data_IF_151371368167
#
_entry.id   IF_151371368167
#
_cell.length_a   1.000
_cell.length_b   1.000
_cell.length_c   1.000
_cell.angle_alpha   90.00
_cell.angle_beta   90.00
_cell.angle_gamma   90.00
#
_symmetry.space_group_name_H-M   'P 1'
#
loop_
_entity.id
_entity.type
_entity.pdbx_description
1 polymer ?
#
# COMPACT_ATOMS: atom_id res chain seq x y z
N UNK A 1 9.75 -25.09 -14.79
CA UNK A 1 8.46 -25.29 -13.87
C UNK A 1 8.37 -25.70 -12.18
N UNK A 2 9.08 -24.93 -11.57
CA UNK A 2 8.99 -25.90 -10.25
C UNK A 2 7.42 -25.22 -9.55
N UNK A 3 7.21 -25.99 -8.90
CA UNK A 3 5.79 -25.91 -8.30
C UNK A 3 6.10 -25.52 -6.51
N UNK A 4 5.42 -24.27 -6.81
CA UNK A 4 5.43 -23.82 -5.17
C UNK A 4 4.54 -24.51 -4.40
N UNK A 5 5.16 -24.95 -3.44
CA UNK A 5 4.25 -25.95 -2.34
C UNK A 5 2.86 -24.89 -2.24
N UNK A 6 2.00 -25.61 -2.30
CA UNK A 6 0.46 -24.60 -1.62
C UNK A 6 0.74 -24.35 -0.68
N UNK A 7 1.02 -23.07 -0.41
CA UNK A 7 0.82 -22.18 0.83
C UNK A 7 -1.03 -22.77 1.49
N UNK A 8 -0.85 -23.03 2.79
CA UNK A 8 -2.15 -23.40 3.37
C UNK A 8 -2.71 -22.17 3.63
N UNK A 9 -3.64 -21.34 3.43
CA UNK A 9 -4.58 -20.62 3.51
C UNK A 9 -4.80 -19.71 4.83
N UNK A 10 -4.12 -18.76 4.96
CA UNK A 10 -4.70 -18.07 6.26
C UNK A 10 -5.91 -17.38 6.69
N UNK A 11 -7.17 -18.58 7.44
CA UNK A 11 -8.19 -18.05 7.31
C UNK A 11 -7.97 -17.02 8.71
N UNK A 12 -9.02 -15.39 7.90
CA UNK A 12 -8.73 -14.41 9.16
C UNK A 12 -10.51 -13.99 9.65
N UNK A 13 -10.88 -13.34 10.67
CA UNK A 13 -12.07 -13.10 10.91
C UNK A 13 -12.20 -11.42 10.29
N UNK A 14 -13.12 -11.45 9.92
CA UNK A 14 -13.88 -9.87 9.42
C UNK A 14 -14.88 -9.78 10.88
N UNK A 15 -14.92 -8.94 11.48
CA UNK A 15 -15.78 -8.18 12.75
C UNK A 15 -17.31 -8.57 12.62
N UNK A 16 -17.73 -9.72 12.53
CA UNK A 16 -18.91 -10.02 11.88
C UNK A 16 -18.89 -11.72 11.40
N UNK A 17 -18.16 -12.59 11.42
CA UNK A 17 -17.67 -13.98 11.87
C UNK A 17 -17.84 -14.37 10.15
N UNK A 18 -17.57 -13.43 8.73
CA UNK A 18 -17.36 -13.96 7.53
C UNK A 18 -15.83 -13.88 8.10
N UNK A 19 -15.37 -15.70 7.28
CA UNK A 19 -14.18 -16.18 6.94
C UNK A 19 -13.66 -15.72 5.90
N UNK A 20 -12.40 -14.97 5.93
CA UNK A 20 -11.89 -14.79 4.66
C UNK A 20 -10.37 -15.79 4.38
N UNK A 21 -9.82 -15.95 3.28
CA UNK A 21 -9.03 -16.70 3.21
C UNK A 21 -7.91 -15.72 2.32
N UNK A 22 -6.47 -16.06 3.19
CA UNK A 22 -5.33 -15.12 2.28
C UNK A 22 -4.31 -16.25 1.85
N UNK A 23 -3.98 -16.09 0.85
CA UNK A 23 -2.62 -16.87 0.44
C UNK A 23 -1.37 -16.47 0.51
N UNK A 24 -1.37 -15.03 0.44
CA UNK A 24 0.29 -14.46 0.67
C UNK A 24 0.24 -14.26 2.47
N UNK A 25 1.65 -14.35 2.46
CA UNK A 25 1.72 -14.22 3.93
C UNK A 25 2.24 -12.56 4.01
N UNK A 26 2.00 -11.84 4.99
CA UNK A 26 2.37 -10.38 5.32
C UNK A 26 3.07 -9.87 4.98
N UNK A 27 4.21 -11.03 5.35
CA UNK A 27 5.75 -10.46 5.41
C UNK A 27 6.32 -10.55 4.12
N UNK A 28 6.04 -10.95 2.91
CA UNK A 28 5.84 -11.36 1.97
C UNK A 28 5.28 -10.10 0.50
N UNK A 29 5.64 -8.88 0.84
CA UNK A 29 5.33 -7.67 -0.17
C UNK A 29 5.58 -7.88 -1.51
N UNK A 30 6.34 -8.52 -1.92
CA UNK A 30 6.67 -8.74 -3.42
C UNK A 30 5.96 -10.10 -3.79
N UNK A 31 4.98 -11.04 -3.12
CA UNK A 31 4.20 -12.11 -3.90
C UNK A 31 3.06 -10.89 -4.32
N UNK A 32 2.89 -11.65 -5.79
CA UNK A 32 1.53 -10.85 -6.43
C UNK A 32 0.34 -11.14 -5.76
N UNK A 33 0.27 -11.78 -5.08
CA UNK A 33 -0.53 -12.47 -4.21
C UNK A 33 -1.11 -11.55 -3.26
N UNK A 34 -0.26 -10.59 -2.84
CA UNK A 34 -0.30 -9.97 -1.89
C UNK A 34 -1.46 -8.35 -2.24
N UNK A 35 -0.60 -8.12 -3.14
CA UNK A 35 -1.21 -6.91 -4.45
C UNK A 35 -3.08 -7.02 -4.20
N UNK A 36 -3.44 -8.27 -4.60
CA UNK A 36 -4.48 -8.15 -5.03
C UNK A 36 -5.19 -8.77 -3.66
N UNK A 37 -4.96 -8.81 -2.65
CA UNK A 37 -5.20 -9.26 -1.22
C UNK A 37 -5.51 -7.91 -0.35
N UNK A 38 -4.30 -6.91 -0.78
CA UNK A 38 -4.51 -5.90 0.32
C UNK A 38 -5.89 -5.23 -0.56
N UNK A 39 -6.20 -4.86 -2.14
CA UNK A 39 -7.98 -4.28 -2.56
C UNK A 39 -8.80 -5.12 -1.78
N UNK A 40 -8.43 -6.20 -1.77
CA UNK A 40 -9.87 -7.03 -1.07
C UNK A 40 -10.09 -7.00 0.09
N UNK A 41 -8.82 -6.80 1.06
CA UNK A 41 -8.71 -6.56 2.85
C UNK A 41 -9.39 -4.94 3.03
N UNK A 42 -9.26 -3.91 2.04
CA UNK A 42 -9.40 -2.72 2.31
C UNK A 42 -10.88 -2.89 1.88
N UNK A 43 -11.64 -3.35 1.11
CA UNK A 43 -13.29 -3.70 0.75
C UNK A 43 -13.99 -4.97 1.50
N UNK A 44 -13.25 -6.02 2.55
CA UNK A 44 -13.71 -6.67 3.53
C UNK A 44 -13.89 -5.93 5.09
N UNK A 45 -12.62 -5.17 5.57
CA UNK A 45 -13.21 -4.29 6.50
C UNK A 45 -14.82 -4.05 6.65
N UNK A 46 -14.97 -4.41 7.94
CA UNK A 46 -16.48 -3.79 8.61
C UNK A 46 -16.59 -2.01 8.54
N UNK A 47 -17.92 -1.92 8.76
CA UNK A 47 -18.45 -0.16 8.52
C UNK A 47 -17.41 0.27 10.17
N UNK A 48 -17.49 -0.97 10.90
CA UNK A 48 -16.48 -0.54 12.45
C UNK A 48 -15.04 0.27 12.43
N UNK A 49 -14.56 -1.20 11.69
CA UNK A 49 -12.88 -1.22 11.30
C UNK A 49 -13.18 0.22 10.76
N UNK A 50 -13.53 0.77 9.65
CA UNK A 50 -13.57 1.31 8.55
C UNK A 50 -13.84 2.53 9.15
N UNK A 51 -14.99 2.92 10.11
CA UNK A 51 -15.27 3.99 10.99
C UNK A 51 -13.86 4.56 12.30
N UNK A 52 -13.64 3.40 12.87
CA UNK A 52 -11.99 3.60 13.65
C UNK A 52 -10.82 4.06 12.80
N UNK A 53 -10.56 3.52 11.57
CA UNK A 53 -9.57 4.12 10.60
C UNK A 53 -9.50 6.01 10.56
N UNK A 54 -10.87 5.81 9.88
CA UNK A 54 -11.13 7.27 9.33
C UNK A 54 -11.21 8.50 10.73
N UNK A 55 -11.56 7.67 11.85
CA UNK A 55 -11.58 8.50 13.33
C UNK A 55 -10.22 9.24 13.94
N UNK A 56 -9.28 7.69 13.45
CA UNK A 56 -7.91 7.72 13.41
C UNK A 56 -6.99 8.95 12.84
N UNK A 57 -7.20 8.87 11.45
CA UNK A 57 -7.32 9.58 10.82
C UNK A 57 -7.51 11.18 11.22
N UNK A 58 -8.77 11.34 11.20
CA UNK A 58 -9.22 12.63 11.86
C UNK A 58 -8.55 13.00 13.22
N UNK A 59 -7.75 12.28 13.91
CA UNK A 59 -7.06 12.39 15.35
C UNK A 59 -6.04 13.06 14.73
N UNK A 60 -5.30 12.09 13.98
CA UNK A 60 -3.83 12.53 12.77
C UNK A 60 -3.57 14.29 12.73
N UNK A 61 -4.58 14.45 11.59
CA UNK A 61 -4.35 15.23 11.09
C UNK A 61 -4.33 16.64 12.17
N UNK A 62 -5.62 16.61 12.79
CA UNK A 62 -5.60 17.67 14.19
C UNK A 62 -4.45 17.55 14.69
N UNK A 63 -3.15 16.82 14.52
CA UNK A 63 -1.87 16.37 15.63
C UNK A 63 -1.98 15.81 16.98
N UNK A 64 -3.24 14.88 16.98
CA UNK A 64 -3.27 13.95 17.96
C UNK A 64 -2.42 12.58 17.37
N UNK A 65 -1.87 12.42 18.51
CA UNK A 65 -1.55 10.75 18.14
C UNK A 65 -2.78 9.91 18.30
N UNK A 66 -2.76 8.92 17.18
CA UNK A 66 -3.94 8.33 17.14
C UNK A 66 -3.57 6.97 17.07
N UNK A 67 -3.49 5.91 18.38
CA UNK A 67 -3.27 4.66 17.88
C UNK A 67 -4.45 3.49 17.82
N UNK A 68 -4.21 2.41 16.68
CA UNK A 68 -5.25 1.68 16.80
C UNK A 68 -4.72 0.59 17.32
N UNK A 69 -5.93 -0.40 17.90
CA UNK A 69 -5.38 -1.64 18.30
C UNK A 69 -6.49 -2.39 17.88
N UNK A 70 -5.67 -3.79 17.14
CA UNK A 70 -6.32 -4.53 16.68
C UNK A 70 -6.13 -6.09 17.16
N UNK A 71 -7.54 -7.00 17.04
CA UNK A 71 -6.74 -8.24 17.84
C UNK A 71 -6.16 -8.47 16.81
N UNK A 72 -5.24 -10.01 16.86
CA UNK A 72 -4.43 -10.64 15.78
C UNK A 72 -5.39 -11.64 15.10
N UNK A 73 -5.40 -11.86 13.88
CA UNK A 73 -6.56 -13.29 13.24
C UNK A 73 -7.64 -12.39 12.58
N UNK A 74 -7.82 -10.82 13.00
CA UNK A 74 -8.87 -10.05 11.92
C UNK A 74 -7.93 -9.87 10.50
N UNK A 75 -9.41 -9.45 9.68
CA UNK A 75 -9.01 -8.79 8.52
C UNK A 75 -8.52 -7.28 8.60
N UNK A 76 -8.68 -6.61 9.48
CA UNK A 76 -8.19 -5.09 10.50
C UNK A 76 -6.74 -5.12 10.51
N UNK A 77 -6.17 -6.31 11.34
CA UNK A 77 -4.87 -5.95 12.16
C UNK A 77 -4.01 -6.23 10.73
N UNK A 78 -4.59 -7.78 9.58
CA UNK A 78 -4.23 -8.01 8.51
C UNK A 78 -3.72 -6.42 7.94
N UNK A 79 -4.71 -5.78 7.64
CA UNK A 79 -4.68 -4.70 6.83
C UNK A 79 -3.62 -3.48 7.69
N UNK A 80 -3.41 -3.57 8.58
CA UNK A 80 -2.72 -2.69 9.07
C UNK A 80 -1.58 -3.04 9.26
N UNK A 81 -0.75 -3.99 9.47
CA UNK A 81 0.29 -4.90 9.17
C UNK A 81 1.00 -4.54 7.58
N UNK A 82 -0.22 -4.79 6.77
CA UNK A 82 0.20 -4.38 5.52
C UNK A 82 0.47 -2.55 5.10
N UNK A 83 -0.13 -1.88 5.72
CA UNK A 83 0.32 -0.64 5.93
C UNK A 83 1.66 -0.21 6.48
N UNK A 84 2.00 -1.42 7.87
CA UNK A 84 3.15 -0.33 7.98
C UNK A 84 4.13 -0.96 6.93
N UNK A 85 4.18 -2.38 6.16
CA UNK A 85 5.00 -2.70 5.33
C UNK A 85 4.70 -1.50 3.64
N UNK A 86 3.92 -0.91 3.49
CA UNK A 86 3.77 0.44 3.42
C UNK A 86 4.66 1.82 3.43
N UNK A 87 4.84 1.87 4.75
CA UNK A 87 5.44 3.10 5.62
C UNK A 87 3.83 4.20 5.41
N UNK A 88 2.95 4.21 5.97
CA UNK A 88 1.86 4.67 6.26
C UNK A 88 1.37 4.11 7.75
N UNK A 89 1.69 3.24 8.61
CA UNK A 89 1.81 2.76 9.57
C UNK A 89 3.02 2.22 10.24
N UNK A 90 3.61 2.65 11.44
CA UNK A 90 4.34 1.96 12.25
C UNK A 90 3.57 0.83 13.51
N UNK A 91 4.41 0.25 13.77
CA UNK A 91 3.98 -0.61 15.67
C UNK A 91 4.26 0.42 16.00
N UNK A 92 2.54 0.49 16.91
CA UNK A 92 2.39 1.43 17.93
C UNK A 92 3.35 1.12 19.35
N UNK A 93 3.64 1.87 19.69
CA UNK A 93 4.71 1.61 21.08
C UNK A 93 3.62 1.21 22.30
N UNK A 94 4.42 0.24 22.89
CA UNK A 94 3.88 -0.31 24.14
C UNK A 94 2.15 0.20 25.05
N UNK A 95 1.17 0.20 24.01
CA UNK A 95 0.02 0.76 24.20
C UNK A 95 -1.08 -0.59 24.25
N UNK A 96 -0.63 -2.02 23.93
CA UNK A 96 -0.68 -3.23 24.17
C UNK A 96 -0.13 -3.73 25.73
N UNK A 97 -0.98 -3.42 26.41
CA UNK A 97 -1.17 -4.40 27.95
C UNK A 97 0.03 -5.66 28.09
N UNK A 98 0.85 -5.75 28.50
CA UNK A 98 2.13 -7.24 28.14
C UNK A 98 0.85 -8.22 28.25
N UNK A 99 0.24 -8.98 29.11
CA UNK A 99 -0.89 -9.59 28.94
C UNK A 99 -2.17 -9.91 27.77
N UNK A 100 -1.82 -8.54 26.79
CA UNK A 100 -2.76 -8.63 25.02
C UNK A 100 -1.95 -8.86 24.50
N UNK A 101 -0.36 -8.61 24.58
CA UNK A 101 0.47 -8.93 22.95
C UNK A 101 0.13 -10.31 22.65
N UNK A 102 -0.27 -11.33 22.93
CA UNK A 102 -0.30 -12.47 22.40
C UNK A 102 -1.27 -12.74 21.59
N UNK A 103 -2.63 -11.75 21.87
CA UNK A 103 -4.11 -11.51 21.26
C UNK A 103 -4.34 -9.99 20.11
N UNK A 104 -3.13 -9.09 21.03
CA UNK A 104 -3.32 -7.83 19.87
C UNK A 104 -2.32 -6.98 19.63
N UNK A 105 -2.40 -6.52 18.41
CA UNK A 105 -1.34 -5.71 18.13
C UNK A 105 -1.34 -4.52 18.34
N UNK A 106 -0.69 -3.18 18.26
CA UNK A 106 -1.06 -1.98 17.96
C UNK A 106 -0.59 -0.86 16.82
N UNK A 107 -0.65 0.02 16.18
CA UNK A 107 -0.39 0.81 15.43
C UNK A 107 -0.83 2.04 15.09
N UNK A 108 0.51 3.00 14.90
CA UNK A 108 -0.16 4.41 14.53
C UNK A 108 0.36 5.07 13.19
N UNK A 109 -0.63 5.64 13.14
CA UNK A 109 0.02 6.47 11.70
C UNK A 109 1.17 7.05 11.50
N UNK A 110 2.02 7.38 10.63
CA UNK A 110 3.14 7.93 10.60
C UNK A 110 2.52 8.60 9.68
N UNK A 111 3.78 10.22 9.17
CA UNK A 111 3.11 11.50 8.82
C UNK A 111 2.51 11.23 7.21
N UNK A 112 3.47 10.42 6.96
CA UNK A 112 3.12 9.64 5.29
C UNK A 112 2.21 8.99 5.01
N UNK A 113 1.43 8.26 6.26
CA UNK A 113 0.42 7.55 6.46
C UNK A 113 -0.89 8.95 6.48
N UNK A 114 -0.64 9.86 7.13
CA UNK A 114 -1.31 10.66 7.61
C UNK A 114 -1.82 11.57 6.49
N UNK A 115 -0.64 11.85 5.38
CA UNK A 115 -0.96 12.61 4.27
C UNK A 115 -1.39 11.79 2.98
N UNK A 116 -1.00 10.85 3.03
CA UNK A 116 -1.54 9.58 1.37
C UNK A 116 -2.53 8.74 1.78
N UNK A 117 -2.64 7.56 3.07
CA UNK A 117 -3.55 6.81 2.97
C UNK A 117 -4.81 7.22 2.70
N UNK A 118 -5.40 8.46 2.69
CA UNK A 118 -6.69 7.93 1.82
C UNK A 118 -6.74 8.55 0.91
N UNK A 119 -5.50 8.70 -0.19
CA UNK A 119 -5.84 8.36 -0.76
C UNK A 119 -5.83 6.87 -1.41
N UNK A 120 -4.88 6.30 -0.82
CA UNK A 120 -4.11 4.62 -0.94
C UNK A 120 -5.80 4.49 -0.64
N UNK A 121 -6.76 4.06 -0.04
CA UNK A 121 -7.65 3.83 0.75
C UNK A 121 -9.24 3.63 -0.12
N UNK A 122 -9.29 4.75 -1.10
CA UNK A 122 -10.14 5.19 -2.00
C UNK A 122 -9.52 5.03 -3.17
N UNK A 123 -8.25 4.78 -3.53
CA UNK A 123 -7.87 3.99 -4.70
C UNK A 123 -8.12 2.34 -4.70
N UNK A 124 -8.00 1.69 -3.55
CA UNK A 124 -7.94 0.01 -3.39
C UNK A 124 -9.93 -0.08 -3.36
N UNK A 125 -10.58 0.89 -2.65
CA UNK A 125 -11.68 0.76 -3.15
C UNK A 125 -12.42 1.32 -4.42
N UNK A 126 -11.80 2.21 -5.24
CA UNK A 126 -12.22 2.12 -6.95
C UNK A 126 -11.98 1.01 -7.56
N UNK A 127 -10.65 0.55 -7.22
CA UNK A 127 -10.50 -0.52 -8.29
C UNK A 127 -11.19 -1.84 -7.82
N UNK A 128 -11.63 -2.19 -6.52
CA UNK A 128 -12.47 -3.23 -6.34
C UNK A 128 -14.10 -3.09 -7.20
N UNK A 129 -14.52 -1.78 -7.20
CA UNK A 129 -15.62 -1.39 -7.73
C UNK A 129 -15.71 -1.81 -9.23
N UNK A 130 -14.49 -1.21 -9.66
CA UNK A 130 -14.38 -0.98 -11.35
C UNK A 130 -14.29 -2.48 -12.09
N UNK A 131 -13.95 -3.61 -11.23
CA UNK A 131 -13.30 -4.70 -10.89
C UNK A 131 -14.61 -5.43 -11.13
N UNK A 132 -15.57 -5.00 -9.99
CA UNK A 132 -16.58 -5.77 -10.04
C UNK A 132 -16.38 -6.91 -9.02
N UNK A 133 -15.42 -6.96 -8.25
CA UNK A 133 -15.21 -7.91 -7.33
C UNK A 133 -14.17 -9.05 -7.89
N UNK A 134 -13.91 -9.14 -9.13
CA UNK A 134 -12.99 -10.20 -9.81
C UNK A 134 -11.46 -9.59 -9.51
N UNK A 135 -10.77 -10.67 -8.65
CA UNK A 135 -9.50 -10.69 -8.21
C UNK A 135 -8.41 -10.93 -9.67
N UNK A 136 -8.90 -11.28 -10.62
CA UNK A 136 -8.04 -11.56 -11.77
C UNK A 136 -7.12 -10.55 -12.55
N UNK A 137 -8.19 -9.06 -12.78
CA UNK A 137 -7.28 -8.12 -13.47
C UNK A 137 -6.08 -7.62 -12.19
N UNK A 138 -6.03 -7.43 -10.92
CA UNK A 138 -5.17 -6.92 -10.10
C UNK A 138 -4.19 -8.39 -9.88
N UNK A 139 -4.41 -9.71 -9.98
CA UNK A 139 -3.58 -10.69 -10.06
C UNK A 139 -2.68 -10.52 -11.41
N UNK A 140 -3.04 -10.17 -12.74
CA UNK A 140 -2.57 -9.92 -13.73
C UNK A 140 -1.48 -8.47 -13.72
N UNK A 141 -2.08 -7.89 -12.99
CA UNK A 141 -1.90 -6.76 -12.88
C UNK A 141 0.21 -6.84 -12.01
N UNK A 142 -0.51 -7.39 -10.95
CA UNK A 142 0.62 -7.48 -9.88
C UNK A 142 1.93 -8.67 -10.42
N UNK A 143 1.28 -9.38 -11.16
CA UNK A 143 2.43 -10.31 -11.57
C UNK A 143 2.94 -9.93 -12.71
N UNK A 144 2.89 -9.10 -13.46
CA UNK A 144 3.41 -8.30 -14.49
C UNK A 144 4.11 -7.07 -13.83
N UNK A 145 3.96 -6.79 -12.98
CA UNK A 145 4.40 -5.53 -12.03
C UNK A 145 5.79 -6.10 -11.58
N UNK A 146 5.60 -7.09 -11.03
CA UNK A 146 6.87 -7.93 -10.11
C UNK A 146 8.06 -7.95 -10.52
N UNK A 147 8.39 -8.42 -12.14
CA UNK A 147 9.59 -7.67 -12.82
C UNK A 147 10.17 -6.32 -12.74
N UNK A 148 9.45 -5.49 -12.36
CA UNK A 148 9.52 -3.74 -12.11
C UNK A 148 10.63 -3.57 -11.25
N UNK A 149 10.59 -4.28 -9.97
CA UNK A 149 11.65 -3.86 -9.17
C UNK A 149 13.02 -3.51 -9.18
N UNK A 150 13.64 -4.55 -10.39
CA UNK A 150 14.26 -4.16 -10.95
C UNK A 150 15.15 -2.83 -11.30
N UNK A 151 14.18 -1.98 -12.37
CA UNK A 151 13.68 -1.07 -12.84
C UNK A 151 13.90 0.01 -11.81
N UNK A 152 13.78 0.00 -10.41
CA UNK A 152 13.68 0.80 -9.77
C UNK A 152 14.67 1.03 -8.60
N UNK A 153 15.51 -0.22 -8.75
CA UNK A 153 17.17 -0.59 -7.61
C UNK A 153 17.66 0.94 -8.11
N UNK A 154 17.74 1.38 -9.57
CA UNK A 154 18.86 2.04 -9.49
C UNK A 154 18.30 3.69 -9.62
N UNK A 155 17.37 3.90 -9.39
CA UNK A 155 16.81 5.42 -9.14
C UNK A 155 17.07 5.96 -7.88
N UNK A 156 17.03 7.48 -7.95
CA UNK A 156 17.50 8.32 -6.92
C UNK A 156 16.20 8.26 -5.75
N UNK A 157 15.95 8.24 -4.76
CA UNK A 157 14.49 8.79 -3.85
C UNK A 157 13.63 9.32 -4.57
N UNK A 158 14.42 11.04 -5.07
CA UNK A 158 13.66 12.36 -5.53
C UNK A 158 13.13 11.72 -7.00
N UNK A 159 13.53 10.82 -7.48
CA UNK A 159 13.08 10.24 -8.57
C UNK A 159 12.08 9.32 -8.44
N UNK A 160 11.61 8.01 -7.16
CA UNK A 160 10.71 7.37 -7.45
C UNK A 160 9.57 8.27 -6.02
N UNK A 161 9.70 9.53 -5.83
CA UNK A 161 8.79 10.22 -5.08
C UNK A 161 8.38 10.85 -6.42
N UNK A 162 8.58 11.43 -7.01
CA UNK A 162 8.45 12.04 -8.80
C UNK A 162 7.32 11.04 -9.36
N UNK A 163 7.92 9.97 -9.58
CA UNK A 163 7.04 8.79 -10.21
C UNK A 163 6.27 9.04 -9.29
N UNK A 164 6.16 8.44 -7.88
CA UNK A 164 4.92 8.14 -7.07
C UNK A 164 3.93 9.53 -7.73
N UNK A 165 4.26 10.88 -7.45
CA UNK A 165 3.57 11.44 -7.69
C UNK A 165 2.77 11.88 -9.07
N UNK A 166 3.41 11.61 -10.05
CA UNK A 166 3.00 10.99 -11.83
C UNK A 166 2.23 10.12 -11.84
N UNK A 167 2.79 9.22 -10.84
CA UNK A 167 1.06 7.98 -10.65
C UNK A 167 0.18 8.43 -10.25
N UNK A 168 0.23 9.69 -9.40
CA UNK A 168 -1.18 9.38 -8.70
C UNK A 168 -2.41 9.60 -9.04
N UNK A 169 -2.18 10.78 -10.33
CA UNK A 169 -3.38 10.70 -10.78
C UNK A 169 -3.19 10.50 -12.51
N UNK A 170 -4.74 10.18 -12.99
CA UNK A 170 -4.80 10.12 -14.66
C UNK A 170 -4.61 11.60 -15.25
N UNK A 171 -4.71 12.34 -14.39
CA UNK A 171 -4.87 14.12 -14.97
C UNK A 171 -3.32 14.48 -15.10
N UNK A 172 -2.46 13.60 -14.39
CA UNK A 172 -0.92 13.98 -15.05
C UNK A 172 -0.21 13.28 -15.86
N UNK A 173 0.25 14.58 -16.98
CA UNK A 173 0.97 14.28 -18.12
C UNK A 173 2.42 14.22 -17.71
N UNK A 174 3.37 13.68 -18.63
CA UNK A 174 5.12 14.48 -18.49
C UNK A 174 5.14 14.11 -19.48
N UNK A 175 6.08 15.13 -20.17
CA UNK A 175 6.91 15.27 -21.55
C UNK A 175 8.01 15.15 -21.41
N UNK A 176 9.09 13.91 -22.22
CA UNK A 176 10.32 13.44 -22.21
C UNK A 176 10.73 13.57 -22.95
N UNK A 177 11.65 13.67 -23.44
CA UNK A 177 12.88 14.11 -24.54
C UNK A 177 12.82 12.57 -24.92
N UNK A 178 13.05 12.75 -26.42
CA UNK A 178 12.53 11.37 -27.24
C UNK A 178 14.66 10.48 -27.19
N UNK A 179 14.13 9.29 -27.06
CA UNK A 179 15.02 8.36 -26.67
C UNK A 179 15.81 8.78 -25.56
N UNK A 180 15.35 9.52 -24.64
CA UNK A 180 16.04 9.47 -23.30
C UNK A 180 16.22 8.18 -22.38
N UNK A 181 16.69 8.06 -21.41
CA UNK A 181 16.73 6.91 -20.15
C UNK A 181 15.39 6.77 -19.65
N UNK A 182 14.57 7.71 -19.31
CA UNK A 182 13.46 8.21 -19.21
C UNK A 182 12.29 7.52 -20.14
N UNK A 183 12.17 7.81 -21.17
CA UNK A 183 11.48 7.37 -22.31
C UNK A 183 11.55 5.92 -22.36
N UNK A 184 12.74 5.11 -22.57
CA UNK A 184 12.92 4.44 -22.06
C UNK A 184 11.84 3.63 -21.03
N UNK A 185 12.21 3.93 -19.60
CA UNK A 185 11.41 3.33 -18.43
C UNK A 185 10.02 3.82 -18.41
N UNK A 186 9.53 4.57 -19.66
CA UNK A 186 7.60 4.91 -19.55
C UNK A 186 7.32 3.46 -20.70
N UNK A 187 8.66 3.48 -21.47
CA UNK A 187 7.82 2.27 -22.57
C UNK A 187 7.72 0.85 -21.80
N UNK A 188 8.88 0.63 -20.34
CA UNK A 188 8.35 -0.37 -19.67
C UNK A 188 7.11 -0.40 -19.27
N UNK A 189 7.06 0.88 -18.60
CA UNK A 189 5.79 0.95 -17.72
C UNK A 189 4.32 1.13 -18.80
N UNK A 190 4.56 1.52 -19.58
CA UNK A 190 3.30 1.55 -20.86
C UNK A 190 3.24 -0.16 -21.19
N UNK A 191 3.81 -1.50 -21.11
CA UNK A 191 4.04 -2.53 -21.20
C UNK A 191 2.82 -3.46 -20.35
N UNK A 192 3.37 -2.81 -19.01
CA UNK A 192 2.49 -2.86 -17.70
C UNK A 192 0.78 -1.90 -18.00
N UNK A 193 0.58 -1.10 -19.15
CA UNK A 193 -0.35 -0.35 -18.88
C UNK A 193 -0.72 0.51 -17.72
N UNK A 194 0.60 0.50 -16.82
CA UNK A 194 0.55 1.71 -16.01
C UNK A 194 0.25 3.68 -16.76
N UNK A 195 1.17 3.31 -18.14
CA UNK A 195 1.03 4.66 -18.30
C UNK A 195 0.70 4.61 -20.05
N UNK A 196 0.45 5.50 -21.22
CA UNK A 196 -0.25 5.36 -22.36
C UNK A 196 0.36 6.34 -23.10
N UNK A 197 1.08 6.40 -24.22
CA UNK A 197 1.94 7.73 -25.28
C UNK A 197 0.15 8.33 -25.57
N UNK A 198 0.32 10.22 -25.49
CA UNK A 198 -0.85 10.45 -25.91
C UNK A 198 -0.44 11.06 -27.45
N UNK A 199 0.90 10.64 -27.80
CA UNK A 199 1.53 11.06 -29.28
C UNK A 199 2.29 12.36 -28.64
N UNK A 200 3.71 11.83 -29.61
CA UNK A 200 4.77 12.94 -29.28
C UNK A 200 5.37 12.31 -28.20
N UNK A 201 6.23 13.21 -27.35
CA UNK A 201 6.78 13.29 -26.09
C UNK A 201 6.22 13.13 -25.31
N UNK A 202 4.63 13.04 -25.34
CA UNK A 202 3.86 12.85 -23.55
C UNK A 202 3.12 11.53 -23.20
N UNK A 203 3.55 11.62 -22.16
CA UNK A 203 3.19 10.35 -21.48
C UNK A 203 1.38 10.84 -20.04
N UNK A 204 0.71 9.64 -20.10
CA UNK A 204 -0.02 9.55 -19.17
C UNK A 204 0.00 8.66 -18.51
N UNK A 205 -0.95 8.87 -17.51
CA UNK A 205 -0.88 7.68 -16.55
C UNK A 205 -2.25 7.23 -17.04
N UNK A 206 -2.59 5.69 -17.25
CA UNK A 206 -3.64 5.18 -16.73
C UNK A 206 -4.33 4.84 -15.63
N UNK A 207 -5.73 4.40 -15.75
CA UNK A 207 -6.42 4.30 -14.37
C UNK A 207 -6.01 3.51 -13.90
N UNK A 208 -5.84 2.52 -13.91
CA UNK A 208 -4.86 1.35 -13.52
C UNK A 208 -4.06 1.68 -12.80
N UNK A 209 -2.89 2.13 -13.73
CA UNK A 209 -1.86 2.34 -13.20
C UNK A 209 -1.51 3.85 -11.87
N UNK A 210 -2.65 4.29 -12.24
CA UNK A 210 -3.13 5.41 -10.79
C UNK A 210 -3.54 4.68 -9.90
N UNK A 211 -4.29 3.43 -9.85
CA UNK A 211 -4.51 2.92 -8.94
C UNK A 211 -3.55 1.95 -8.05
N UNK A 212 -2.49 1.35 -8.64
CA UNK A 212 -1.42 0.17 -8.17
C UNK A 212 -0.12 0.77 -8.43
N UNK A 213 0.54 1.74 -9.46
CA UNK A 213 1.87 1.70 -9.40
C UNK A 213 2.56 2.80 -8.36
N UNK A 214 1.58 4.34 -7.95
CA UNK A 214 2.00 4.75 -6.89
C UNK A 214 2.64 3.96 -5.46
N UNK A 215 1.57 2.74 -5.60
CA UNK A 215 1.60 2.29 -3.53
C UNK A 215 2.95 1.14 -3.57
N UNK A 216 3.10 0.84 -5.03
CA UNK A 216 4.49 -0.09 -5.01
C UNK A 216 5.48 0.61 -5.17
N UNK A 217 5.89 1.76 -5.40
CA UNK A 217 6.72 2.76 -5.35
C UNK A 217 6.68 3.16 -3.75
N UNK A 218 5.59 3.33 -3.16
CA UNK A 218 5.75 3.41 -1.29
C UNK A 218 6.55 2.34 -0.92
N UNK A 219 6.24 1.05 -1.24
CA UNK A 219 7.21 -0.43 -0.50
C UNK A 219 8.69 0.23 -0.95
N UNK A 220 9.17 0.50 -2.13
CA UNK A 220 10.78 1.12 -2.42
C UNK A 220 10.76 2.38 -1.47
N UNK A 221 9.83 3.32 -1.09
CA UNK A 221 10.14 4.24 -0.36
C UNK A 221 10.40 4.15 0.82
N UNK A 222 9.31 3.02 1.29
CA UNK A 222 9.37 2.73 2.71
C UNK A 222 10.95 1.75 3.11
N UNK A 223 11.51 0.52 2.18
CA UNK A 223 13.04 0.23 2.23
C UNK A 223 13.89 0.97 2.62
N UNK A 224 13.69 2.18 2.16
CA UNK A 224 14.57 3.67 1.75
C UNK A 224 14.40 4.28 2.91
N UNK A 225 13.57 4.12 4.28
CA UNK A 225 13.58 5.31 5.18
C UNK A 225 13.06 6.72 4.96
N UNK A 226 12.51 6.57 3.84
CA UNK A 226 11.81 7.83 3.08
C UNK A 226 10.07 8.14 3.94
N UNK A 227 9.43 6.54 4.24
CA UNK A 227 8.43 6.97 4.65
C UNK A 227 8.20 6.78 6.21
N UNK A 228 9.50 6.76 7.28
CA UNK A 228 9.38 7.10 8.34
C UNK A 228 9.53 8.68 8.64
N UNK A 229 9.09 9.68 8.63
CA UNK A 229 8.93 11.00 8.98
C UNK A 229 8.37 10.55 10.70
N UNK A 230 8.72 10.78 12.01
CA UNK A 230 9.11 10.32 13.13
C UNK A 230 7.35 10.66 13.56
N UNK A 231 6.57 9.67 14.08
CA UNK A 231 5.87 9.71 15.27
C UNK A 231 6.31 10.24 16.20
N UNK A 232 6.78 10.93 16.69
CA UNK A 232 7.62 11.80 17.92
C UNK A 232 7.54 10.76 19.13
N UNK A 233 8.67 10.04 19.15
CA UNK A 233 8.60 9.74 20.53
C UNK A 233 8.99 10.40 21.78
N UNK A 234 8.18 10.22 22.96
CA UNK A 234 8.26 11.57 24.04
C UNK A 234 9.41 11.61 23.94
N UNK A 235 10.18 12.75 24.14
CA UNK A 235 11.27 13.19 24.87
C UNK A 235 11.12 12.26 26.58
N UNK A 236 12.20 11.37 26.81
CA UNK A 236 12.29 11.55 28.24
C UNK A 236 13.34 12.49 28.51
N UNK A 237 12.59 13.76 29.29
CA UNK A 237 13.48 14.50 30.11
C UNK A 237 13.72 13.87 31.31
N UNK A 238 15.02 13.68 31.51
CA UNK A 238 15.35 13.20 32.64
C UNK A 238 15.41 14.53 33.61
N UNK A 239 14.34 13.99 34.80
CA UNK A 239 14.71 14.84 35.87
C UNK A 239 14.73 13.85 37.33
#
# INVERSE_FOLDING_TARGET
MTDSPVQNPRILTSAGKKEVSLFSPRDKPHANSWWMETSFLTHTLTDNDQLTLEAALEKAVNGNNAVLVSALGTVANELHARLVHLGYMVPGPESVPSEMVDFQEAYALTEYGTAKLPEFLAKQRLQWQIFNGDPAPVEDFAGTFNGMTVHHRGLSTEALIYFREFFASVENTIEVEPRSPRESLLGVYETLRVVESRGGSVWATTEIGSMNAPFLLDILLSERGNSQASAAAPKKENE
#
